data_IF_276781856010
#
_entry.id   IF_276781856010
#
_cell.length_a   1.000
_cell.length_b   1.000
_cell.length_c   1.000
_cell.angle_alpha   90.00
_cell.angle_beta   90.00
_cell.angle_gamma   90.00
#
_symmetry.space_group_name_H-M   'P 1'
#
loop_
_entity.id
_entity.type
_entity.pdbx_description
1 polymer ?
#
# COMPACT_ATOMS: atom_id res chain seq x y z
N UNK A 1 -16.72 -2.73 -0.48
CA UNK A 1 -16.18 -2.88 0.62
C UNK A 1 -14.83 -3.67 0.84
N UNK A 2 -13.64 -3.07 1.26
CA UNK A 2 -12.52 -3.35 1.80
C UNK A 2 -12.17 -3.27 2.75
N UNK A 3 -10.62 -3.73 3.56
CA UNK A 3 -9.74 -3.82 4.35
C UNK A 3 -9.62 -2.61 4.74
N UNK A 4 -9.10 -1.61 5.90
CA UNK A 4 -8.71 -0.67 6.17
C UNK A 4 -7.56 -0.54 6.37
N UNK A 5 -6.49 -2.13 6.78
CA UNK A 5 -4.92 -2.19 6.74
C UNK A 5 -5.03 -3.59 7.19
N UNK A 6 -4.51 -4.28 6.49
CA UNK A 6 -3.78 -5.74 6.87
C UNK A 6 -2.99 -5.74 5.82
N UNK A 7 -1.91 -7.53 6.14
CA UNK A 7 -0.55 -7.71 5.74
C UNK A 7 -1.66 -8.89 4.14
N UNK A 8 -1.07 -8.75 3.15
CA UNK A 8 -0.82 -9.23 2.03
C UNK A 8 -0.44 -11.09 2.10
N UNK A 9 -1.78 -12.12 2.49
CA UNK A 9 -0.86 -13.12 2.30
C UNK A 9 0.06 -13.71 1.23
N UNK A 10 0.74 -14.41 1.72
CA UNK A 10 2.45 -15.00 1.02
C UNK A 10 3.05 -14.02 0.86
N UNK A 11 2.77 -12.57 0.45
CA UNK A 11 4.16 -11.64 0.43
C UNK A 11 4.31 -10.86 1.73
N UNK A 12 3.89 -11.11 2.78
CA UNK A 12 3.79 -10.01 3.94
C UNK A 12 3.64 -8.49 3.42
N UNK A 13 3.36 -7.97 2.25
CA UNK A 13 2.99 -6.16 2.06
C UNK A 13 1.59 -5.84 2.57
N UNK A 14 1.68 -4.52 3.31
CA UNK A 14 1.13 -4.23 3.94
C UNK A 14 -0.17 -3.47 2.82
N UNK A 15 -1.29 -3.71 2.91
CA UNK A 15 -2.89 -3.21 1.86
C UNK A 15 -3.76 -3.01 2.98
N UNK A 16 -4.53 -2.43 1.75
CA UNK A 16 -6.14 -1.73 2.62
C UNK A 16 -6.24 0.05 2.04
N UNK A 17 -7.11 0.49 2.65
CA UNK A 17 -7.70 2.28 2.40
C UNK A 17 -6.77 3.27 2.90
N UNK A 18 -6.01 2.73 4.04
CA UNK A 18 -5.79 3.20 4.77
C UNK A 18 -4.16 3.17 4.68
N UNK A 19 -3.18 2.17 4.01
CA UNK A 19 -2.15 2.04 3.56
C UNK A 19 -1.51 3.35 2.49
N UNK A 20 -0.81 4.36 2.87
CA UNK A 20 -0.95 5.01 1.98
C UNK A 20 0.81 4.78 1.40
N UNK A 21 0.53 4.74 -0.23
CA UNK A 21 1.80 3.77 -1.01
C UNK A 21 1.93 4.85 -2.12
N UNK A 22 3.13 4.68 -2.74
CA UNK A 22 3.60 5.15 -4.38
C UNK A 22 2.52 4.60 -5.67
N UNK A 23 2.45 4.39 -6.56
CA UNK A 23 1.66 3.93 -7.47
C UNK A 23 3.23 2.87 -7.65
N UNK A 24 2.51 1.71 -8.11
CA UNK A 24 3.96 0.56 -8.57
C UNK A 24 4.31 0.58 -9.52
N UNK A 25 4.32 1.19 -10.76
CA UNK A 25 4.33 1.74 -11.80
C UNK A 25 5.77 1.88 -11.82
N UNK A 26 7.22 1.98 -12.36
CA UNK A 26 8.30 2.33 -12.61
C UNK A 26 8.13 3.68 -13.01
N UNK A 27 8.89 4.69 -11.39
CA UNK A 27 9.18 6.32 -12.23
C UNK A 27 7.90 7.10 -11.82
N UNK A 28 6.60 6.31 -11.38
CA UNK A 28 5.60 7.03 -11.22
C UNK A 28 5.57 7.53 -9.70
N UNK A 29 5.43 8.50 -9.20
CA UNK A 29 5.71 8.73 -7.71
C UNK A 29 3.78 9.33 -7.07
N UNK A 30 2.92 9.02 -8.04
CA UNK A 30 1.07 9.11 -7.11
C UNK A 30 1.11 8.79 -6.39
N UNK A 31 0.51 9.58 -5.09
CA UNK A 31 0.07 8.73 -4.35
C UNK A 31 -1.26 8.13 -4.32
N UNK A 32 -1.18 6.84 -3.78
CA UNK A 32 -2.17 6.39 -3.35
C UNK A 32 -2.54 5.63 -2.17
N UNK A 33 -3.57 4.72 -1.92
CA UNK A 33 -3.64 3.54 -0.44
C UNK A 33 -3.53 2.35 -1.53
N UNK A 34 -3.24 1.50 -1.02
CA UNK A 34 -3.05 -0.34 -1.42
C UNK A 34 -4.78 -0.57 -0.64
N UNK A 35 -5.63 0.02 -1.32
CA UNK A 35 -6.91 0.01 -0.99
C UNK A 35 -6.93 -1.00 -2.50
N UNK A 36 -8.75 -1.69 -2.75
CA UNK A 36 -9.03 -2.54 -3.91
C UNK A 36 -9.31 -1.47 -5.29
N UNK A 37 -9.66 -0.02 -5.09
CA UNK A 37 -9.62 0.51 -5.52
C UNK A 37 -8.64 0.60 -6.60
N UNK A 38 -7.32 0.69 -6.29
CA UNK A 38 -6.10 0.84 -7.08
C UNK A 38 -5.09 -0.25 -7.12
N UNK A 39 -6.25 -1.81 -6.78
CA UNK A 39 -5.47 -3.16 -7.18
C UNK A 39 -5.98 -3.55 -8.77
N UNK A 40 -4.53 -4.46 -9.52
CA UNK A 40 -4.70 -4.52 -10.18
C UNK A 40 -5.73 -6.29 -9.98
N UNK A 41 -7.08 -6.51 -9.81
CA UNK A 41 -7.66 -7.77 -10.02
C UNK A 41 -7.39 -8.22 -11.56
N UNK A 42 -8.66 -9.25 -10.76
CA UNK A 42 -9.22 -10.08 -12.13
C UNK A 42 -9.40 -9.57 -13.12
N UNK A 43 -9.36 -9.32 -13.99
CA UNK A 43 -10.06 -8.58 -15.46
C UNK A 43 -10.24 -9.79 -16.59
N UNK A 44 -10.89 -9.35 -17.53
CA UNK A 44 -11.46 -9.75 -18.89
C UNK A 44 -10.43 -9.01 -19.90
N UNK A 45 -9.35 -10.15 -20.61
CA UNK A 45 -8.77 -9.40 -21.42
C UNK A 45 -9.77 -10.66 -23.01
N UNK A 46 -9.25 -9.68 -24.17
CA UNK A 46 -9.77 -10.07 -25.46
C UNK A 46 -8.89 -10.45 -26.10
N UNK A 47 -8.90 -12.38 -26.49
CA UNK A 47 -7.92 -12.92 -27.46
C UNK A 47 -8.06 -11.91 -28.89
N UNK A 48 -6.66 -12.19 -29.41
CA UNK A 48 -6.98 -11.99 -31.72
C UNK A 48 -8.11 -12.40 -32.06
N UNK A 49 -8.81 -13.32 -31.69
CA UNK A 49 -10.16 -13.92 -32.27
C UNK A 49 -11.41 -13.62 -31.74
N UNK A 50 -11.17 -12.81 -30.96
CA UNK A 50 -12.19 -11.86 -30.14
C UNK A 50 -13.14 -12.48 -29.00
N UNK A 51 -12.49 -13.81 -28.47
CA UNK A 51 -13.06 -14.35 -27.22
C UNK A 51 -12.22 -13.96 -26.16
N UNK A 52 -13.34 -13.68 -25.24
CA UNK A 52 -13.18 -13.23 -23.56
C UNK A 52 -12.41 -14.24 -22.73
N UNK A 53 -11.14 -13.77 -22.24
CA UNK A 53 -10.60 -14.30 -21.13
C UNK A 53 -10.14 -13.76 -20.04
N UNK A 54 -10.47 -14.42 -19.12
CA UNK A 54 -10.21 -14.09 -17.92
C UNK A 54 -8.87 -14.42 -17.29
N UNK A 55 -8.08 -12.94 -16.54
CA UNK A 55 -6.53 -13.46 -16.41
C UNK A 55 -6.42 -12.87 -14.77
N UNK A 56 -5.73 -13.55 -14.57
CA UNK A 56 -5.87 -13.15 -12.89
C UNK A 56 -5.02 -11.92 -13.34
N UNK A 57 -5.09 -11.15 -12.28
CA UNK A 57 -4.76 -9.43 -11.71
C UNK A 57 -3.36 -10.20 -11.02
N UNK A 58 -2.52 -9.29 -11.20
CA UNK A 58 -0.97 -8.74 -10.93
C UNK A 58 -0.69 -8.56 -9.37
N UNK A 59 -1.66 -8.17 -8.64
CA UNK A 59 -2.05 -7.78 -7.23
C UNK A 59 -0.71 -6.92 -6.95
N UNK A 60 -0.78 -6.08 -7.46
CA UNK A 60 -0.36 -4.77 -7.28
C UNK A 60 -1.24 -3.25 -7.52
N UNK A 61 -0.62 -2.69 -7.16
CA UNK A 61 -1.60 -1.09 -6.76
C UNK A 61 -1.11 -0.18 -7.89
N UNK A 62 -1.77 0.56 -8.84
CA UNK A 62 -2.00 1.55 -9.44
C UNK A 62 -2.84 2.80 -9.59
N UNK A 63 -1.96 3.32 -9.54
CA UNK A 63 -3.22 4.81 -10.11
C UNK A 63 -3.56 4.44 -11.07
N UNK A 64 -5.03 5.75 -11.47
CA UNK A 64 -6.08 5.71 -12.49
C UNK A 64 -5.36 5.66 -13.77
N UNK A 65 -4.34 6.09 -14.10
CA UNK A 65 -3.10 5.98 -15.07
C UNK A 65 -2.82 4.90 -16.18
N UNK A 66 -2.37 4.35 -14.60
CA UNK A 66 -1.65 3.25 -15.22
C UNK A 66 -2.15 2.05 -14.65
N UNK A 67 -3.20 1.60 -13.86
CA UNK A 67 -4.21 0.65 -14.01
C UNK A 67 -4.52 -0.13 -14.68
N UNK A 68 -4.88 0.89 -16.08
CA UNK A 68 -5.31 0.10 -17.09
C UNK A 68 -4.42 -0.31 -17.97
N UNK A 69 -2.85 -0.03 -18.19
CA UNK A 69 -1.91 -0.60 -19.03
C UNK A 69 -1.41 -2.41 -18.56
N UNK A 70 -2.48 -2.50 -18.64
CA UNK A 70 -2.51 -4.20 -18.12
C UNK A 70 -0.97 -4.97 -18.84
N UNK A 71 -1.05 -4.57 -19.94
CA UNK A 71 0.47 -5.43 -20.73
C UNK A 71 1.54 -4.63 -20.19
N UNK A 72 2.17 -3.88 -19.31
CA UNK A 72 3.18 -4.03 -18.67
C UNK A 72 3.41 -4.14 -17.61
N UNK A 73 2.30 -4.69 -16.83
CA UNK A 73 1.91 -4.78 -14.86
C UNK A 73 2.79 -5.97 -14.39
N UNK A 74 2.82 -7.42 -15.48
CA UNK A 74 3.50 -8.70 -14.83
C UNK A 74 5.44 -8.28 -15.37
N UNK A 75 5.77 -7.24 -15.35
CA UNK A 75 7.47 -6.79 -15.57
C UNK A 75 7.80 -5.99 -13.91
N UNK A 76 6.34 -5.36 -13.42
CA UNK A 76 6.20 -4.46 -12.40
C UNK A 76 7.19 -5.11 -10.90
N UNK A 77 8.17 -4.33 -10.43
CA UNK A 77 7.79 -4.75 -9.11
C UNK A 77 7.53 -3.92 -8.14
N UNK A 78 7.22 -4.76 -6.81
CA UNK A 78 6.06 -3.96 -5.75
C UNK A 78 7.28 -2.93 -5.37
N UNK A 79 7.24 -1.39 -4.87
CA UNK A 79 7.39 -0.80 -4.45
C UNK A 79 7.93 -0.84 -2.95
N UNK A 80 8.49 -0.16 -2.12
CA UNK A 80 8.32 -1.11 -0.82
C UNK A 80 7.42 0.01 -0.30
N UNK A 81 6.95 -0.11 1.43
CA UNK A 81 6.13 0.72 1.69
C UNK A 81 6.82 2.18 1.69
N UNK A 82 5.83 3.50 1.71
CA UNK A 82 5.95 4.72 2.27
C UNK A 82 6.60 4.84 3.37
N UNK A 83 7.74 5.65 3.10
CA UNK A 83 8.01 6.28 4.90
C UNK A 83 6.98 6.92 5.47
N UNK A 84 5.95 7.47 4.97
CA UNK A 84 4.75 7.52 5.79
C UNK A 84 4.36 7.26 6.38
N UNK A 85 3.69 5.46 5.69
CA UNK A 85 3.46 4.57 6.24
C UNK A 85 4.17 3.87 7.41
N UNK A 86 5.46 3.58 7.43
CA UNK A 86 6.38 3.18 8.22
C UNK A 86 6.63 4.06 9.27
N UNK A 87 6.74 5.55 9.11
CA UNK A 87 6.75 6.17 10.61
C UNK A 87 5.41 6.00 11.13
N UNK A 88 4.36 5.74 10.83
CA UNK A 88 2.84 5.56 11.25
C UNK A 88 2.71 4.78 12.29
N UNK A 89 3.37 3.53 11.68
CA UNK A 89 3.24 2.36 12.37
C UNK A 89 4.44 2.29 13.32
N UNK A 90 5.35 3.55 13.41
CA UNK A 90 6.18 3.55 14.66
C UNK A 90 5.28 4.56 15.61
N UNK A 91 5.05 5.34 15.73
CA UNK A 91 4.56 6.53 16.49
C UNK A 91 2.69 6.37 17.11
N UNK A 92 1.88 6.35 16.02
CA UNK A 92 0.68 5.68 17.04
C UNK A 92 0.26 4.49 17.50
N UNK A 93 -0.07 5.25 18.53
CA UNK A 93 -0.47 4.30 20.03
C UNK A 93 -1.14 2.56 19.85
N UNK A 94 -2.08 2.95 18.30
CA UNK A 94 -2.62 1.31 17.87
C UNK A 94 -2.25 0.32 17.38
N UNK A 95 -0.46 0.94 17.79
CA UNK A 95 0.49 0.33 16.86
C UNK A 95 1.21 -0.60 17.79
N UNK A 96 0.92 0.11 19.14
CA UNK A 96 2.17 -0.29 20.40
C UNK A 96 2.40 -1.82 20.37
N UNK A 97 1.06 -2.66 20.50
CA UNK A 97 1.18 -4.24 20.56
C UNK A 97 2.17 -4.72 19.71
N UNK A 98 1.37 -4.39 17.84
CA UNK A 98 2.21 -5.29 16.84
C UNK A 98 3.88 -4.71 17.11
N UNK A 99 4.37 -3.22 17.67
CA UNK A 99 5.79 -2.97 18.08
C UNK A 99 6.53 -3.87 18.94
N UNK A 100 5.95 -4.25 19.71
CA UNK A 100 6.59 -5.01 21.26
C UNK A 100 6.34 -6.19 20.61
N UNK A 101 5.47 -7.13 19.68
CA UNK A 101 5.28 -8.51 19.18
C UNK A 101 6.47 -8.30 18.29
N UNK A 102 6.86 -7.21 17.49
CA UNK A 102 7.86 -7.44 16.09
C UNK A 102 9.50 -6.37 16.22
N UNK A 103 9.74 -6.32 17.07
CA UNK A 103 11.03 -6.21 17.59
C UNK A 103 12.18 -5.70 16.43
N UNK A 104 12.76 -6.89 15.88
CA UNK A 104 13.03 -6.76 14.49
C UNK A 104 12.86 -5.88 13.46
N UNK A 105 11.42 -5.58 13.43
CA UNK A 105 10.89 -5.38 12.06
C UNK A 105 11.33 -3.93 12.41
N UNK A 106 10.30 -3.56 13.77
CA UNK A 106 10.73 -2.42 14.27
C UNK A 106 12.02 -1.59 14.64
N UNK A 107 13.10 -2.05 14.41
CA UNK A 107 14.50 -1.70 14.90
C UNK A 107 15.08 -1.21 13.20
N UNK A 108 14.52 -2.13 12.17
CA UNK A 108 14.86 -2.00 10.87
C UNK A 108 13.94 -1.06 10.02
N UNK A 109 12.64 -0.44 10.37
CA UNK A 109 11.92 0.71 10.10
C UNK A 109 12.62 2.07 10.78
N UNK A 110 12.75 1.66 11.99
CA UNK A 110 13.68 2.79 12.72
C UNK A 110 15.17 3.55 11.99
N UNK A 111 15.40 2.68 11.47
CA UNK A 111 16.59 2.97 10.51
C UNK A 111 16.78 3.48 9.17
N UNK A 112 15.39 3.41 8.76
CA UNK A 112 14.94 3.43 7.19
C UNK A 112 14.45 5.11 7.14
N UNK A 113 13.70 5.01 8.45
CA UNK A 113 12.49 6.65 8.67
C UNK A 113 13.49 7.35 8.19
N UNK A 114 12.68 8.65 7.99
CA UNK A 114 13.35 9.79 7.94
C UNK A 114 12.67 10.76 9.13
N UNK A 115 13.65 12.16 9.73
CA UNK A 115 12.89 12.73 10.74
C UNK A 115 11.73 13.24 9.87
N UNK A 116 11.45 14.14 8.74
CA UNK A 116 10.69 14.75 7.64
C UNK A 116 9.61 13.19 8.02
N UNK A 117 9.10 11.99 7.55
CA UNK A 117 8.48 11.02 7.53
C UNK A 117 7.62 10.90 9.00
N UNK A 118 8.68 11.07 10.13
CA UNK A 118 8.10 11.15 11.36
C UNK A 118 7.90 12.29 12.00
N UNK A 119 8.07 13.56 11.52
CA UNK A 119 7.00 15.19 11.76
C UNK A 119 5.80 14.75 10.76
N UNK A 120 5.65 14.67 9.55
CA UNK A 120 4.32 14.09 8.54
C UNK A 120 3.74 12.83 9.68
N UNK A 121 3.89 11.63 9.92
CA UNK A 121 3.36 10.77 10.79
C UNK A 121 2.87 11.51 12.13
N UNK A 122 3.51 12.51 12.67
CA UNK A 122 2.99 12.84 14.06
C UNK A 122 1.65 14.16 13.93
N UNK A 123 2.61 14.82 12.53
CA UNK A 123 1.25 15.94 12.30
C UNK A 123 -0.43 15.63 11.47
N UNK A 124 -0.49 14.01 11.63
CA UNK A 124 -1.34 13.19 11.16
C UNK A 124 -2.40 12.62 12.53
N UNK A 125 -1.42 12.55 13.76
CA UNK A 125 -2.27 11.83 14.89
C UNK A 125 -2.75 13.77 16.07
N UNK A 126 -2.48 14.54 15.58
CA UNK A 126 -2.75 16.10 15.99
C UNK A 126 -3.97 16.28 15.51
N UNK A 127 -4.62 15.88 14.65
CA UNK A 127 -5.95 16.12 13.16
C UNK A 127 -6.73 15.98 14.41
N UNK A 128 -7.98 17.01 15.04
CA UNK A 128 -8.90 16.62 15.64
C UNK A 128 -9.94 16.16 14.94
N UNK A 129 -10.08 16.26 13.77
CA UNK A 129 -11.32 15.46 13.01
C UNK A 129 -11.59 14.16 13.07
N UNK A 130 -10.18 13.60 13.80
CA UNK A 130 -10.58 11.90 13.83
C UNK A 130 -10.89 11.33 14.94
N UNK A 131 -11.96 11.93 15.97
CA UNK A 131 -12.19 11.53 17.03
C UNK A 131 -13.00 10.21 17.19
N UNK A 132 -12.77 9.24 15.83
CA UNK A 132 -13.67 8.50 15.59
C UNK A 132 -12.83 6.82 15.41
N UNK A 133 -11.32 6.91 16.08
CA UNK A 133 -10.80 5.93 16.11
C UNK A 133 -11.33 4.83 16.88
N UNK A 134 -12.12 4.28 16.96
CA UNK A 134 -12.60 3.08 17.43
C UNK A 134 -13.22 1.50 17.22
#
# INVERSE_FOLDING_TARGET
MGYGVYEEPGNGRWAGYMVPAPCDYPGCEAEIDRGLGWKCEEHVEYTADGTESEVEGCGLFFCEEHRYETSDHHTVKPKPDSGHWTAWQLVDDSWEQWRVENPERVAKMRALVTEADLTWARAQLDDPEDDDRG
#
